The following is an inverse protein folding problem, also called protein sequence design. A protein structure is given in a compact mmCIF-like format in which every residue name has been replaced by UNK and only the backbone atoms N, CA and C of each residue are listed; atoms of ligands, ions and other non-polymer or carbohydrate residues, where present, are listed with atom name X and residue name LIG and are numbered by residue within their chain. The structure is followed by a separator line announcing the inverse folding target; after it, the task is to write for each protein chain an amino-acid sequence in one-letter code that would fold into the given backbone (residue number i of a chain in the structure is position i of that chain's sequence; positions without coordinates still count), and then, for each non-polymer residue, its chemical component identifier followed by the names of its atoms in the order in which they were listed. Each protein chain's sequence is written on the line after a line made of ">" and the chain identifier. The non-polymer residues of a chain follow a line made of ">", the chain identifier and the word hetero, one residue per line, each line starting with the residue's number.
data_IF_508996281766
#
_entry.id   IF_508996281766
#
_cell.length_a   1.000
_cell.length_b   1.000
_cell.length_c   1.000
_cell.angle_alpha   90.00
_cell.angle_beta   90.00
_cell.angle_gamma   90.00
#
_symmetry.space_group_name_H-M   'P 1'
#
loop_
_entity.id
_entity.type
_entity.pdbx_description
1 polymer ?
#
# COMPACT_ATOMS: atom_id res chain seq x y z
N UNK A 1 15.21 -29.10 10.59
CA UNK A 1 13.91 -28.97 10.44
C UNK A 1 13.62 -26.95 10.35
N UNK A 2 14.66 -26.38 9.32
CA UNK A 2 14.13 -25.02 9.34
C UNK A 2 13.20 -24.52 9.49
N UNK A 3 12.76 -23.63 10.35
CA UNK A 3 11.58 -23.31 10.69
C UNK A 3 11.96 -21.52 9.45
N UNK A 4 11.15 -21.76 8.58
CA UNK A 4 10.78 -20.25 7.73
C UNK A 4 10.60 -19.53 8.21
N UNK A 5 10.95 -18.99 8.62
CA UNK A 5 10.53 -17.45 9.43
C UNK A 5 9.78 -16.72 8.52
N UNK A 6 8.17 -16.83 8.76
CA UNK A 6 7.39 -15.84 8.17
C UNK A 6 7.86 -14.47 7.90
N UNK A 7 8.49 -13.71 7.14
CA UNK A 7 9.06 -12.25 7.05
C UNK A 7 7.73 -11.85 6.95
N UNK A 8 6.61 -11.12 8.27
CA UNK A 8 5.90 -10.30 8.27
C UNK A 8 6.24 -8.63 7.84
N UNK A 9 6.21 -8.24 6.36
CA UNK A 9 6.71 -6.87 6.15
C UNK A 9 6.09 -5.83 6.66
N UNK A 10 6.94 -5.23 7.58
CA UNK A 10 5.89 -4.31 8.10
C UNK A 10 4.97 -2.74 7.39
N UNK A 11 4.50 -3.37 7.85
CA UNK A 11 3.01 -1.84 7.08
C UNK A 11 3.64 -0.33 7.09
N UNK A 12 4.51 0.23 7.76
CA UNK A 12 5.27 0.97 7.87
C UNK A 12 6.55 1.28 8.43
N UNK A 13 7.14 2.15 7.71
CA UNK A 13 8.93 2.07 7.82
C UNK A 13 9.50 3.54 8.32
N UNK A 14 10.02 3.73 9.58
CA UNK A 14 10.44 5.07 9.62
C UNK A 14 12.08 5.22 8.61
N UNK A 15 12.15 5.71 7.51
CA UNK A 15 13.20 6.21 7.30
C UNK A 15 13.64 7.79 7.72
N UNK A 16 15.67 7.91 7.01
CA UNK A 16 15.75 9.34 7.74
C UNK A 16 15.27 10.24 7.22
N UNK A 17 14.48 10.41 6.46
CA UNK A 17 13.25 11.18 5.89
C UNK A 17 12.69 11.52 5.71
N UNK A 18 11.56 10.05 6.08
CA UNK A 18 10.09 10.02 5.86
C UNK A 18 9.73 9.10 6.89
N UNK A 19 8.19 9.04 6.89
CA UNK A 19 7.53 7.74 6.92
C UNK A 19 7.15 7.22 6.18
N UNK A 20 7.34 5.82 5.53
CA UNK A 20 7.40 5.22 4.34
C UNK A 20 5.88 4.06 5.02
N UNK A 21 5.25 3.36 3.86
CA UNK A 21 4.40 2.92 3.60
C UNK A 21 3.94 1.74 2.75
N UNK A 22 4.20 0.72 3.29
CA UNK A 22 4.11 -0.96 2.07
C UNK A 22 2.65 -0.91 1.31
N UNK A 23 3.00 -1.00 0.43
CA UNK A 23 1.87 -1.33 -1.37
C UNK A 23 2.11 -3.04 -1.02
N UNK A 24 0.85 -4.02 -0.81
CA UNK A 24 0.82 -5.58 -0.97
C UNK A 24 0.67 -5.65 -2.32
N UNK A 25 0.26 -4.58 -3.06
CA UNK A 25 -0.06 -5.05 -4.33
C UNK A 25 1.28 -4.83 -5.59
N UNK A 26 1.82 -3.91 -5.21
CA UNK A 26 3.53 -3.95 -5.76
C UNK A 26 4.44 -4.13 -5.50
N UNK A 27 4.43 -4.41 -4.33
CA UNK A 27 5.24 -5.34 -2.82
C UNK A 27 6.30 -3.77 -2.40
N UNK A 28 6.24 -2.57 -2.74
CA UNK A 28 6.95 -1.70 -2.81
C UNK A 28 6.59 -0.49 -1.70
N UNK A 29 7.34 0.22 -1.18
CA UNK A 29 7.52 0.78 -0.11
C UNK A 29 7.45 2.24 -0.74
N UNK A 30 6.29 3.23 -0.40
CA UNK A 30 5.88 4.62 -0.60
C UNK A 30 6.08 5.20 0.29
N UNK A 31 6.40 6.65 0.11
CA UNK A 31 6.07 7.60 1.14
C UNK A 31 4.46 7.80 1.75
N UNK A 32 4.17 7.80 2.84
CA UNK A 32 3.35 7.70 3.63
C UNK A 32 2.40 9.33 3.97
N UNK A 33 2.26 9.21 2.68
CA UNK A 33 1.86 10.61 2.62
C UNK A 33 0.10 10.49 1.59
N UNK A 34 -0.71 11.52 1.45
CA UNK A 34 -1.79 12.01 0.33
C UNK A 34 -1.36 11.44 -0.66
N UNK A 35 -0.40 11.98 -1.58
CA UNK A 35 -0.16 11.62 -2.75
C UNK A 35 0.09 10.45 -2.98
N UNK A 36 0.55 9.80 -2.07
CA UNK A 36 0.82 8.03 -2.77
C UNK A 36 -0.15 7.59 -2.29
N UNK A 37 -0.99 8.09 -1.16
CA UNK A 37 -1.95 6.99 -0.46
C UNK A 37 -3.43 7.82 -0.76
N UNK A 38 -4.25 6.71 -0.74
CA UNK A 38 -5.77 7.76 -0.67
C UNK A 38 -6.27 7.93 0.21
N UNK A 39 -6.58 8.98 1.40
CA UNK A 39 -6.95 9.38 2.47
C UNK A 39 -8.15 8.39 2.70
N UNK A 40 -8.72 8.28 3.63
CA UNK A 40 -9.87 7.48 4.27
C UNK A 40 -10.54 8.21 4.90
N UNK A 41 -11.74 8.05 5.70
CA UNK A 41 -12.36 9.13 6.59
C UNK A 41 -12.10 8.71 8.14
N UNK A 42 -11.67 9.43 8.71
CA UNK A 42 -10.92 9.21 10.19
C UNK A 42 -9.50 9.30 10.12
N UNK A 43 -8.75 9.91 9.36
CA UNK A 43 -7.28 10.53 8.91
C UNK A 43 -6.09 9.58 8.74
N UNK A 44 -7.33 8.21 7.99
CA UNK A 44 -6.11 7.00 7.72
C UNK A 44 -5.81 6.62 5.99
N UNK A 45 -4.45 6.57 5.83
CA UNK A 45 -4.54 6.15 4.30
C UNK A 45 -4.87 4.32 4.27
N UNK A 46 -5.26 4.71 2.77
CA UNK A 46 -5.46 3.10 2.62
C UNK A 46 -4.31 2.21 2.59
N UNK A 47 -4.71 0.76 2.39
CA UNK A 47 -3.56 -0.04 2.17
C UNK A 47 -2.48 -0.12 0.86
N UNK A 48 -3.56 0.58 -0.11
CA UNK A 48 -2.56 0.31 -1.56
C UNK A 48 -2.64 1.46 -1.99
N UNK A 49 -0.83 1.87 -2.58
CA UNK A 49 -0.60 3.14 -3.39
C UNK A 49 -2.06 3.41 -4.68
N UNK A 50 -1.83 4.76 -4.94
CA UNK A 50 -2.99 5.72 -5.38
C UNK A 50 -2.34 4.79 -6.56
N UNK A 51 -1.54 4.33 -7.80
CA UNK A 51 -1.50 3.52 -8.57
C UNK A 51 -2.28 2.10 -8.61
N UNK A 52 -2.09 1.36 -7.54
CA UNK A 52 -2.53 0.02 -7.64
C UNK A 52 -3.82 0.19 -7.27
N UNK A 53 -4.65 1.63 -6.51
CA UNK A 53 -5.92 1.27 -6.40
C UNK A 53 -7.03 2.08 -7.66
N UNK A 54 -6.15 2.83 -8.12
CA UNK A 54 -6.77 3.10 -9.30
C UNK A 54 -6.80 2.03 -10.52
N UNK A 55 -6.06 1.06 -11.01
CA UNK A 55 -5.87 0.14 -11.28
C UNK A 55 -7.17 -1.20 -10.88
N UNK A 56 -7.12 -1.03 -9.70
CA UNK A 56 -8.31 -2.29 -9.53
C UNK A 56 -9.63 -1.13 -10.01
N UNK A 57 -9.96 -0.03 -9.24
CA UNK A 57 -10.96 0.63 -9.86
C UNK A 57 -11.15 0.75 -11.17
N UNK A 58 -10.50 0.49 -12.53
CA UNK A 58 -10.18 0.89 -13.26
C UNK A 58 -10.87 -0.73 -14.19
N UNK A 59 -10.25 -1.57 -13.55
CA UNK A 59 -10.98 -3.20 -13.64
C UNK A 59 -11.92 -3.55 -13.38
N UNK A 60 -11.90 -3.52 -12.14
CA UNK A 60 -13.49 -3.51 -11.65
C UNK A 60 -14.72 -3.32 -12.30
N UNK A 61 -14.57 -1.91 -13.20
CA UNK A 61 -15.56 -1.01 -14.03
C UNK A 61 -15.53 -2.06 -15.21
N UNK A 62 -14.32 -2.37 -15.45
CA UNK A 62 -14.52 -3.68 -17.07
C UNK A 62 -14.99 -4.77 -17.15
N UNK A 63 -14.83 -5.31 -16.03
CA UNK A 63 -15.62 -6.87 -15.14
C UNK A 63 -17.24 -6.37 -15.20
N UNK A 64 -17.87 -5.15 -14.82
CA UNK A 64 -19.17 -5.14 -14.96
C UNK A 64 -20.31 -4.73 -16.30
N UNK A 65 -19.08 -4.69 -17.21
CA UNK A 65 -19.77 -4.61 -18.82
C UNK A 65 -20.20 -6.20 -19.14
#
# INVERSE_FOLDING_TARGET
>A
MSTLQQATLPKQRVTWYAIERYCPRCEEYWPADEEFFHPRPGGKLDSWCRACSNEYRRLKRMTTQ
#
